data_IF_330848429211
#
_entry.id   IF_330848429211
#
_cell.length_a   1.000
_cell.length_b   1.000
_cell.length_c   1.000
_cell.angle_alpha   90.00
_cell.angle_beta   90.00
_cell.angle_gamma   90.00
#
_symmetry.space_group_name_H-M   'P 1'
#
loop_
_entity.id
_entity.type
_entity.pdbx_description
1 polymer ?
#
# COMPACT_ATOMS: atom_id res chain seq x y z
N UNK A 1 32.65 24.34 -22.82
CA UNK A 1 32.38 24.02 -21.38
C UNK A 1 30.97 23.50 -21.70
N UNK A 2 30.80 22.08 -21.23
CA UNK A 2 29.60 21.07 -20.97
C UNK A 2 28.98 21.75 -20.04
N UNK A 3 27.44 22.00 -20.13
CA UNK A 3 26.61 22.19 -18.78
C UNK A 3 25.24 20.76 -19.44
N UNK A 4 25.48 19.92 -18.12
CA UNK A 4 24.13 19.10 -18.05
C UNK A 4 23.27 19.86 -17.99
N UNK A 5 22.09 19.81 -18.61
CA UNK A 5 20.59 19.65 -18.18
C UNK A 5 20.18 18.88 -18.19
N UNK A 6 19.70 18.68 -16.86
CA UNK A 6 18.55 18.30 -16.26
C UNK A 6 17.84 16.81 -16.27
N UNK A 7 18.65 15.67 -15.38
CA UNK A 7 17.70 14.53 -15.25
C UNK A 7 16.47 14.82 -14.85
N UNK A 8 15.22 14.77 -16.57
CA UNK A 8 13.74 14.45 -16.12
C UNK A 8 13.28 13.71 -15.39
N UNK A 9 12.90 13.89 -13.96
CA UNK A 9 12.09 13.10 -13.62
C UNK A 9 11.31 12.89 -14.30
N UNK A 10 11.09 11.70 -14.18
CA UNK A 10 9.81 11.01 -15.18
C UNK A 10 8.64 10.68 -14.24
N UNK A 11 8.36 11.80 -14.23
CA UNK A 11 6.56 11.54 -13.93
C UNK A 11 5.55 10.20 -13.99
N UNK A 12 5.40 9.08 -13.33
CA UNK A 12 4.86 8.14 -14.20
C UNK A 12 3.79 8.17 -14.01
N UNK A 13 3.04 7.66 -15.40
CA UNK A 13 2.21 7.97 -15.78
C UNK A 13 0.87 7.61 -15.10
N UNK A 14 -0.09 8.69 -15.19
CA UNK A 14 -1.12 8.14 -14.08
C UNK A 14 -1.39 6.64 -14.61
N UNK A 15 -1.20 5.96 -13.68
CA UNK A 15 -1.71 4.27 -13.96
C UNK A 15 -3.38 4.90 -13.28
N UNK A 16 -4.30 4.97 -14.06
CA UNK A 16 -5.33 5.07 -14.32
C UNK A 16 -6.07 3.94 -13.51
N UNK A 17 -6.00 3.38 -12.35
CA UNK A 17 -6.51 2.51 -11.81
C UNK A 17 -8.28 2.46 -11.51
N UNK A 18 -9.03 1.98 -12.50
CA UNK A 18 -10.03 1.81 -12.11
C UNK A 18 -10.75 0.58 -10.76
N UNK A 19 -9.98 -0.44 -10.90
CA UNK A 19 -10.67 -1.59 -10.04
C UNK A 19 -9.65 -1.77 -8.88
N UNK A 20 -10.28 -2.51 -8.12
CA UNK A 20 -9.40 -2.96 -6.84
C UNK A 20 -8.52 -4.13 -7.22
N UNK A 21 -9.00 -4.76 -8.32
CA UNK A 21 -8.26 -5.74 -8.60
C UNK A 21 -6.76 -4.98 -8.97
N UNK A 22 -6.83 -4.33 -9.64
CA UNK A 22 -5.08 -3.85 -9.98
C UNK A 22 -4.96 -3.13 -9.27
N UNK A 23 -5.13 -2.79 -7.96
CA UNK A 23 -4.43 -1.83 -6.67
C UNK A 23 -3.68 -3.43 -5.97
N UNK A 24 -4.69 -4.79 -5.92
CA UNK A 24 -3.96 -6.01 -5.42
C UNK A 24 -3.14 -5.81 -6.12
N UNK A 25 -3.06 -6.53 -7.53
CA UNK A 25 -1.93 -6.57 -8.37
C UNK A 25 -0.55 -5.64 -8.02
N UNK A 26 -0.51 -4.46 -7.89
CA UNK A 26 0.16 -3.29 -7.16
C UNK A 26 0.64 -3.53 -6.30
N UNK A 27 0.07 -4.26 -4.96
CA UNK A 27 0.29 -4.55 -3.55
C UNK A 27 1.43 -5.81 -3.48
N UNK A 28 0.47 -6.62 -4.66
CA UNK A 28 1.29 -8.32 -4.59
C UNK A 28 2.94 -8.35 -5.37
N UNK A 29 3.20 -6.88 -5.88
CA UNK A 29 4.47 -6.58 -6.43
C UNK A 29 5.21 -5.69 -6.14
N UNK A 30 4.87 -5.47 -4.52
CA UNK A 30 5.11 -4.46 -3.86
C UNK A 30 5.88 -3.14 -4.60
N UNK A 31 4.83 -3.08 -5.03
CA UNK A 31 4.59 -1.38 -6.02
C UNK A 31 3.56 -0.24 -5.22
N UNK A 32 4.76 -0.17 -3.84
CA UNK A 32 3.59 0.61 -2.78
C UNK A 32 3.17 2.07 -3.05
N UNK A 33 3.95 2.87 -3.64
CA UNK A 33 4.20 4.11 -3.99
C UNK A 33 2.78 4.49 -5.51
N UNK A 34 2.76 3.68 -6.18
CA UNK A 34 1.62 3.06 -7.04
C UNK A 34 0.36 2.57 -6.43
N UNK A 35 0.27 1.67 -5.39
CA UNK A 35 -0.63 1.48 -5.35
C UNK A 35 -1.66 2.30 -4.19
N UNK A 36 -0.80 3.03 -3.80
CA UNK A 36 -1.20 4.28 -2.88
C UNK A 36 -1.81 4.85 -3.51
N UNK A 37 -1.19 5.64 -4.77
CA UNK A 37 -1.73 6.21 -5.55
C UNK A 37 -3.43 6.13 -5.91
N UNK A 38 -3.22 4.67 -6.31
CA UNK A 38 -4.40 4.01 -7.20
C UNK A 38 -5.13 4.00 -5.78
N UNK A 39 -4.91 3.59 -4.67
CA UNK A 39 -5.90 3.42 -3.60
C UNK A 39 -6.80 4.99 -3.26
N UNK A 40 -5.86 6.25 -3.13
CA UNK A 40 -6.18 7.56 -3.13
C UNK A 40 -7.21 7.99 -4.40
N UNK A 41 -7.32 7.18 -5.61
CA UNK A 41 -8.26 7.62 -6.61
C UNK A 41 -9.38 6.94 -6.64
N UNK A 42 -9.46 5.34 -5.94
CA UNK A 42 -10.50 4.62 -5.65
C UNK A 42 -11.46 5.54 -4.69
N UNK A 43 -10.60 5.80 -3.48
CA UNK A 43 -10.90 6.93 -2.43
C UNK A 43 -12.33 7.68 -2.69
N UNK A 44 -11.20 8.72 -3.11
CA UNK A 44 -12.11 9.73 -3.94
C UNK A 44 -13.21 9.69 -4.48
N UNK A 45 -13.45 8.45 -5.66
CA UNK A 45 -14.55 8.04 -5.96
C UNK A 45 -15.63 7.16 -4.96
N UNK A 46 -15.10 6.67 -3.94
CA UNK A 46 -16.11 5.55 -3.27
C UNK A 46 -15.09 5.87 -1.57
N UNK A 47 -15.57 6.92 -1.01
CA UNK A 47 -14.73 7.52 0.65
C UNK A 47 -15.49 6.54 1.66
N UNK A 48 -16.38 5.80 1.07
CA UNK A 48 -17.41 5.37 2.29
C UNK A 48 -16.98 3.69 2.32
N UNK A 49 -16.17 2.90 1.29
CA UNK A 49 -15.41 1.77 1.34
C UNK A 49 -14.54 1.47 2.35
N UNK A 50 -14.66 0.86 3.10
CA UNK A 50 -14.19 0.27 4.12
C UNK A 50 -12.66 -0.69 3.49
N UNK A 51 -12.95 -1.58 2.77
CA UNK A 51 -11.97 -2.47 1.59
C UNK A 51 -11.30 -1.67 1.34
N UNK A 52 -11.12 0.07 0.77
CA UNK A 52 -10.49 0.74 -0.17
C UNK A 52 -10.01 1.19 1.10
N UNK A 53 -10.29 1.49 2.20
CA UNK A 53 -9.22 2.01 3.87
C UNK A 53 -8.76 0.72 4.22
N UNK A 54 -9.32 -0.30 4.42
CA UNK A 54 -8.27 -1.55 4.79
C UNK A 54 -7.16 -1.72 4.07
N UNK A 55 -7.17 -1.75 2.54
CA UNK A 55 -5.97 -1.97 1.81
C UNK A 55 -4.91 -0.33 1.73
N UNK A 56 -5.67 0.50 2.01
CA UNK A 56 -4.51 1.71 2.03
C UNK A 56 -3.67 1.50 3.98
N UNK A 57 -4.34 1.31 4.59
CA UNK A 57 -3.72 0.70 6.49
C UNK A 57 -3.07 -0.50 5.80
N UNK A 58 -3.18 -1.40 5.05
CA UNK A 58 -2.24 -2.75 4.35
C UNK A 58 -0.99 -2.25 3.71
N UNK A 59 -0.99 -0.95 3.61
CA UNK A 59 -0.23 -0.80 2.09
C UNK A 59 0.81 0.14 3.19
N UNK A 60 0.33 0.77 3.87
CA UNK A 60 1.24 1.36 5.13
C UNK A 60 2.10 0.76 5.75
N UNK A 61 0.94 -0.47 6.61
CA UNK A 61 1.99 -1.21 7.52
C UNK A 61 3.20 -2.47 6.79
N UNK A 62 3.00 -2.54 4.94
CA UNK A 62 3.93 -2.99 4.73
C UNK A 62 5.03 -1.90 4.67
N UNK A 63 4.80 -0.82 4.13
CA UNK A 63 6.20 0.95 3.85
C UNK A 63 6.58 0.66 5.59
N UNK A 64 6.71 0.50 6.56
CA UNK A 64 6.92 0.39 7.73
C UNK A 64 7.01 -0.47 8.49
N UNK A 65 6.89 -2.17 7.84
CA UNK A 65 8.01 -3.37 7.91
C UNK A 65 8.86 -3.45 6.99
N UNK A 66 8.98 -2.43 6.08
CA UNK A 66 10.36 -2.29 5.15
C UNK A 66 11.12 -1.42 5.65
N UNK A 67 11.05 -0.15 5.57
CA UNK A 67 11.39 0.95 6.96
C UNK A 67 11.97 0.16 8.85
N UNK A 68 11.74 -1.39 8.81
CA UNK A 68 11.83 -1.68 10.53
C UNK A 68 10.80 -0.99 11.73
N UNK A 69 10.06 -0.30 11.06
CA UNK A 69 9.27 0.33 12.01
C UNK A 69 7.92 -0.59 12.41
N UNK A 70 8.88 -1.73 13.29
CA UNK A 70 7.07 -3.14 13.01
C UNK A 70 6.57 -2.48 14.15
N UNK A 71 6.41 -1.54 15.23
CA UNK A 71 5.29 -1.47 15.97
C UNK A 71 4.11 -1.04 14.56
N UNK A 72 4.31 0.29 14.52
CA UNK A 72 3.62 0.86 13.49
C UNK A 72 3.42 0.58 12.13
N UNK A 73 3.79 -1.02 11.74
CA UNK A 73 3.17 -2.29 10.94
C UNK A 73 2.74 -2.91 11.90
N UNK A 74 2.61 -3.44 12.93
CA UNK A 74 1.54 -3.91 13.71
C UNK A 74 0.23 -3.04 13.57
N UNK A 75 0.15 -2.00 14.06
CA UNK A 75 -0.83 -0.81 13.95
C UNK A 75 -1.81 -0.94 13.25
N UNK A 76 -0.79 -1.10 11.92
CA UNK A 76 -1.76 -0.75 10.76
C UNK A 76 -2.41 -1.76 9.83
N UNK A 77 -1.24 -2.59 10.35
CA UNK A 77 -2.02 -3.91 10.19
C UNK A 77 -3.19 -4.80 10.18
N UNK A 78 -3.45 -4.50 11.96
CA UNK A 78 -4.14 -4.28 12.93
C UNK A 78 -5.89 -3.40 11.97
N UNK A 79 -5.44 -2.07 12.36
CA UNK A 79 -6.37 -1.48 11.55
C UNK A 79 -7.38 -2.04 10.43
N UNK A 80 -6.36 -2.36 9.03
CA UNK A 80 -6.54 -3.12 8.06
C UNK A 80 -7.87 -4.11 8.58
N UNK A 81 -7.45 -4.91 8.88
CA UNK A 81 -9.04 -6.05 10.00
C UNK A 81 -9.34 -5.78 10.50
N UNK A 82 -9.49 -4.37 11.16
CA UNK A 82 -10.56 -3.86 11.46
C UNK A 82 -11.86 -3.57 10.73
N UNK A 83 -11.31 -2.77 9.55
CA UNK A 83 -12.30 -2.24 8.62
C UNK A 83 -12.44 -3.23 7.44
N UNK A 84 -11.61 -4.43 7.32
CA UNK A 84 -11.94 -5.93 6.84
C UNK A 84 -11.58 -6.88 7.06
N UNK A 85 -12.10 -7.55 8.13
CA UNK A 85 -12.12 -8.92 8.72
C UNK A 85 -11.43 -10.29 7.71
N UNK A 86 -11.87 -9.81 6.57
CA UNK A 86 -11.52 -11.32 5.27
C UNK A 86 -10.46 -10.68 5.22
N UNK A 87 -9.88 -9.83 4.86
CA UNK A 87 -8.39 -9.19 4.04
C UNK A 87 -7.37 -10.14 4.09
N UNK A 88 -7.37 -11.14 3.37
CA UNK A 88 -6.21 -12.11 3.62
C UNK A 88 -4.88 -11.46 3.89
N UNK A 89 -4.54 -10.63 2.75
CA UNK A 89 -3.30 -10.05 2.74
C UNK A 89 -2.71 -9.44 3.96
N UNK A 90 -3.62 -8.49 4.84
CA UNK A 90 -3.61 -8.11 6.15
C UNK A 90 -3.01 -9.37 7.61
N UNK A 91 -3.92 -10.14 7.00
CA UNK A 91 -3.66 -11.86 8.14
C UNK A 91 -2.10 -12.64 7.68
N UNK A 92 -2.16 -12.27 6.25
CA UNK A 92 -0.69 -12.87 5.85
C UNK A 92 0.83 -12.03 6.52
N UNK A 93 0.43 -10.71 6.28
CA UNK A 93 1.70 -9.73 6.80
C UNK A 93 1.52 -9.75 8.44
N UNK A 94 0.47 -9.76 8.96
CA UNK A 94 0.29 -9.92 10.81
C UNK A 94 1.16 -11.16 11.05
N UNK A 95 1.20 -12.59 10.32
CA UNK A 95 1.81 -13.42 10.91
C UNK A 95 3.51 -13.90 9.99
N UNK A 96 3.55 -12.92 8.78
CA UNK A 96 5.34 -13.13 8.39
C UNK A 96 5.63 -11.74 9.68
N UNK A 97 5.22 -10.92 10.06
CA UNK A 97 5.88 -9.55 11.05
C UNK A 97 5.69 -10.74 12.31
N UNK A 98 4.85 -11.20 12.97
CA UNK A 98 5.12 -11.92 14.47
C UNK A 98 5.79 -13.53 14.26
N UNK A 99 6.43 -14.24 13.00
CA UNK A 99 7.28 -15.23 12.47
C UNK A 99 8.90 -14.58 12.44
N UNK A 100 8.71 -13.25 11.61
CA UNK A 100 9.94 -12.39 11.87
C UNK A 100 11.01 -12.47 13.20
N UNK A 101 10.06 -12.16 14.27
CA UNK A 101 10.64 -11.41 15.61
C UNK A 101 10.51 -12.53 16.45
N UNK A 102 10.77 -13.87 15.93
CA UNK A 102 11.82 -15.17 16.97
C UNK A 102 12.78 -15.51 16.52
#
# INVERSE_FOLDING_TARGET
AVRPTSASAATPAPVVVRDENAVIELLQRQQWDAAKTALHQLQARDPSSKRIKALMCYARGREAQLEGRLDDARVELHDALDLDPQLQLAKTALTELFTRRK
#
